data_IF_210101139154
#
_entry.id   IF_210101139154
#
_cell.length_a   1.000
_cell.length_b   1.000
_cell.length_c   1.000
_cell.angle_alpha   90.00
_cell.angle_beta   90.00
_cell.angle_gamma   90.00
#
_symmetry.space_group_name_H-M   'P 1'
#
loop_
_entity.id
_entity.type
_entity.pdbx_description
1 polymer ?
#
# COMPACT_ATOMS: atom_id res chain seq x y z
N UNK A 1 -0.50 -8.56 -33.78
CA UNK A 1 0.41 -7.48 -32.60
C UNK A 1 -0.61 -7.51 -31.52
N UNK A 2 -0.30 -8.15 -30.42
CA UNK A 2 -0.62 -8.37 -29.23
C UNK A 2 0.40 -6.58 -28.21
N UNK A 3 -0.76 -6.34 -27.78
CA UNK A 3 -0.71 -5.00 -26.87
C UNK A 3 -0.80 -5.48 -25.51
N UNK A 4 0.74 -6.37 -25.10
CA UNK A 4 0.72 -6.72 -23.97
C UNK A 4 0.83 -5.15 -22.74
N UNK A 5 -0.04 -5.03 -21.59
CA UNK A 5 -0.41 -4.08 -21.24
C UNK A 5 0.81 -3.99 -20.41
N UNK A 6 1.63 -2.87 -20.24
CA UNK A 6 3.29 -2.62 -19.67
C UNK A 6 2.70 -2.25 -18.20
N UNK A 7 3.34 -3.34 -17.44
CA UNK A 7 3.81 -2.86 -15.80
C UNK A 7 3.32 -1.53 -15.96
N UNK A 8 4.60 -0.22 -16.41
CA UNK A 8 4.51 0.77 -16.19
C UNK A 8 3.04 1.33 -16.58
N UNK A 9 2.28 1.63 -17.19
CA UNK A 9 1.10 1.94 -18.17
C UNK A 9 -0.10 1.32 -16.92
N UNK A 10 0.10 0.67 -16.00
CA UNK A 10 -0.55 0.11 -15.04
C UNK A 10 -0.63 0.84 -14.08
N UNK A 11 0.80 0.99 -13.74
CA UNK A 11 0.96 1.51 -12.74
C UNK A 11 0.40 3.12 -12.46
N UNK A 12 0.36 3.96 -13.92
CA UNK A 12 0.11 4.99 -13.89
C UNK A 12 -0.74 5.49 -13.98
N UNK A 13 -2.34 4.65 -14.87
CA UNK A 13 -3.59 4.72 -14.68
C UNK A 13 -4.01 4.28 -13.41
N UNK A 14 -3.10 3.41 -12.49
CA UNK A 14 -3.76 3.36 -11.03
C UNK A 14 -3.06 4.38 -10.25
N UNK A 15 -2.40 5.70 -10.04
CA UNK A 15 -2.03 6.51 -9.88
C UNK A 15 -2.81 7.17 -10.52
N UNK A 16 -3.14 7.97 -11.37
CA UNK A 16 -4.34 8.97 -11.72
C UNK A 16 -5.55 8.68 -11.59
N UNK A 17 -6.12 7.73 -11.40
CA UNK A 17 -7.23 7.37 -10.85
C UNK A 17 -7.43 7.39 -9.49
N UNK A 18 -6.25 7.00 -8.42
CA UNK A 18 -6.65 7.27 -7.60
C UNK A 18 -6.67 8.30 -6.91
N UNK A 19 -5.34 9.54 -7.42
CA UNK A 19 -5.11 11.19 -7.13
C UNK A 19 -6.47 11.74 -7.91
N UNK A 20 -7.15 11.71 -9.00
CA UNK A 20 -8.83 11.87 -8.94
C UNK A 20 -9.43 11.59 -8.17
N UNK A 21 -9.71 10.43 -7.52
CA UNK A 21 -10.79 10.28 -6.73
C UNK A 21 -10.53 10.85 -5.15
N UNK A 22 -8.96 11.15 -5.17
CA UNK A 22 -8.88 12.10 -3.83
C UNK A 22 -9.32 13.50 -4.01
N UNK A 23 -9.40 14.04 -5.37
CA UNK A 23 -10.03 15.16 -5.70
C UNK A 23 -11.58 15.34 -5.66
N UNK A 24 -12.36 14.04 -5.62
CA UNK A 24 -13.04 13.83 -5.16
C UNK A 24 -13.90 13.81 -4.03
N UNK A 25 -13.41 12.67 -3.21
CA UNK A 25 -13.99 12.86 -1.12
C UNK A 25 -12.66 14.08 -0.97
N UNK A 26 -11.94 14.58 -1.13
CA UNK A 26 -10.93 15.93 -0.41
C UNK A 26 -9.94 15.76 0.41
N UNK A 27 -9.24 16.46 1.05
CA UNK A 27 -8.36 16.04 1.33
C UNK A 27 -7.84 15.58 3.15
N UNK A 28 -8.89 15.29 3.63
CA UNK A 28 -9.44 15.01 4.97
C UNK A 28 -9.25 13.67 5.04
N UNK A 29 -10.51 13.45 3.93
CA UNK A 29 -10.44 11.57 3.51
C UNK A 29 -9.76 10.97 3.01
N UNK A 30 -8.85 12.16 1.81
CA UNK A 30 -7.51 10.99 1.36
C UNK A 30 -6.05 11.16 2.42
N UNK A 31 -6.43 11.69 3.56
CA UNK A 31 -5.48 11.88 4.92
C UNK A 31 -5.92 10.69 5.66
N UNK A 32 -7.18 10.18 5.90
CA UNK A 32 -7.88 8.58 6.36
C UNK A 32 -7.49 7.48 5.53
N UNK A 33 -7.61 7.64 4.18
CA UNK A 33 -6.91 6.81 3.53
C UNK A 33 -5.22 6.25 3.62
N UNK A 34 -4.65 7.15 3.78
CA UNK A 34 -3.39 7.13 4.05
C UNK A 34 -3.01 6.09 4.90
N UNK A 35 -3.70 7.04 6.28
CA UNK A 35 -3.56 6.13 7.91
C UNK A 35 -4.16 4.92 8.01
N UNK A 36 -5.32 5.04 6.96
CA UNK A 36 -6.30 3.16 6.57
C UNK A 36 -4.95 2.56 6.04
N UNK A 37 -4.42 3.03 5.27
CA UNK A 37 -3.22 1.91 4.07
C UNK A 37 -2.17 1.99 4.96
N UNK A 38 -1.64 2.63 5.85
CA UNK A 38 -0.47 2.03 7.11
C UNK A 38 -1.01 0.94 7.95
N UNK A 39 -2.24 1.09 8.68
CA UNK A 39 -2.81 0.14 9.46
C UNK A 39 -3.04 -1.31 8.91
N UNK A 40 -3.25 -1.24 7.62
CA UNK A 40 -3.91 -2.09 7.00
C UNK A 40 -2.35 -3.00 6.49
N UNK A 41 -1.59 -2.36 5.75
CA UNK A 41 -0.05 -2.95 5.79
C UNK A 41 0.66 -3.60 6.87
N UNK A 42 0.24 -2.80 8.05
CA UNK A 42 0.68 -3.49 9.22
C UNK A 42 -0.09 -4.88 9.94
N UNK A 43 -1.45 -4.58 9.45
CA UNK A 43 -2.22 -5.78 9.27
C UNK A 43 -2.12 -6.85 8.96
N UNK A 44 -2.06 -7.05 7.36
CA UNK A 44 -1.92 -7.68 6.31
C UNK A 44 -0.46 -8.50 6.92
N UNK A 45 0.84 -7.60 6.86
CA UNK A 45 2.19 -8.10 7.46
C UNK A 45 1.82 -9.40 8.40
N UNK A 46 1.66 -8.53 9.71
CA UNK A 46 1.19 -9.64 10.88
C UNK A 46 0.09 -10.60 10.80
N UNK A 47 -0.88 -10.80 9.99
CA UNK A 47 -1.69 -11.95 9.27
C UNK A 47 -0.83 -12.65 8.39
N UNK A 48 -0.09 -12.30 7.59
CA UNK A 48 0.29 -13.10 6.40
C UNK A 48 1.75 -13.52 6.75
N UNK A 49 2.59 -13.33 7.59
CA UNK A 49 3.49 -13.86 8.43
C UNK A 49 3.37 -14.96 9.46
N UNK A 50 1.84 -14.53 10.20
CA UNK A 50 1.70 -15.48 11.12
C UNK A 50 1.01 -16.83 10.37
N UNK A 51 0.27 -16.75 9.10
CA UNK A 51 0.06 -17.67 8.27
C UNK A 51 0.64 -18.49 7.58
N UNK A 52 1.84 -17.96 7.58
CA UNK A 52 2.88 -18.78 7.07
C UNK A 52 3.54 -19.65 7.99
N UNK A 53 3.80 -19.48 8.99
CA UNK A 53 4.25 -20.05 10.27
C UNK A 53 3.13 -21.39 10.80
N UNK A 54 2.13 -20.83 10.33
CA UNK A 54 0.84 -22.09 10.50
C UNK A 54 1.12 -22.69 9.38
N UNK A 55 1.30 -22.71 8.52
CA UNK A 55 1.26 -23.37 7.05
C UNK A 55 2.84 -24.34 7.06
N UNK A 56 3.84 -23.99 7.45
CA UNK A 56 5.24 -24.44 7.53
C UNK A 56 5.06 -25.46 8.83
N UNK A 57 4.22 -25.43 10.06
CA UNK A 57 3.86 -26.44 10.84
C UNK A 57 3.28 -27.54 10.32
N UNK A 58 2.16 -27.48 9.86
CA UNK A 58 0.81 -27.83 9.51
C UNK A 58 1.50 -29.66 8.23
N UNK A 59 2.58 -29.67 7.91
CA UNK A 59 2.90 -30.41 6.89
C UNK A 59 2.64 -31.98 6.83
N UNK A 60 1.76 -32.62 7.78
CA UNK A 60 1.67 -33.75 7.16
C UNK A 60 -0.34 -34.02 7.11
N UNK A 61 -0.74 -32.71 7.48
CA UNK A 61 -2.18 -32.62 7.00
C UNK A 61 -2.96 -32.00 6.11
N UNK A 62 -2.33 -30.77 5.45
CA UNK A 62 -2.36 -29.89 4.19
C UNK A 62 -2.70 -30.37 2.95
N UNK A 63 -2.87 -31.96 2.71
CA UNK A 63 -3.05 -32.53 1.24
C UNK A 63 -4.32 -32.59 1.15
N UNK A 64 -4.95 -32.14 1.49
CA UNK A 64 -6.54 -32.11 1.27
C UNK A 64 -6.95 -30.92 0.96
N UNK A 65 -5.92 -29.64 0.91
CA UNK A 65 -6.66 -28.46 0.33
C UNK A 65 -5.73 -27.99 -0.75
N UNK A 66 -4.62 -28.84 -1.89
CA UNK A 66 -3.80 -28.58 -2.52
C UNK A 66 -3.04 -27.32 -2.63
N UNK A 67 -2.52 -27.01 -1.39
CA UNK A 67 -1.74 -25.87 -1.63
C UNK A 67 -0.25 -26.34 -2.14
N UNK A 68 -0.07 -26.15 -3.18
CA UNK A 68 0.97 -26.83 -4.34
C UNK A 68 1.85 -25.94 -3.86
N UNK A 69 1.89 -24.42 -3.65
CA UNK A 69 2.89 -23.45 -3.31
C UNK A 69 3.04 -22.59 -2.05
N UNK A 70 2.95 -22.72 -0.60
CA UNK A 70 3.26 -21.93 0.25
C UNK A 70 3.07 -20.10 0.00
N UNK A 71 4.47 -19.75 -0.75
CA UNK A 71 4.52 -18.48 -1.20
C UNK A 71 3.87 -17.27 -1.54
N UNK A 72 2.66 -18.14 -2.69
CA UNK A 72 1.84 -17.78 -3.04
C UNK A 72 0.31 -17.56 -2.66
N UNK A 73 0.01 -18.39 -1.51
CA UNK A 73 -1.10 -18.58 -0.75
C UNK A 73 -0.56 -17.67 0.51
N UNK A 74 0.52 -17.36 1.01
CA UNK A 74 0.82 -16.26 1.81
C UNK A 74 0.68 -14.58 1.39
N UNK A 75 1.21 -14.35 0.05
CA UNK A 75 1.04 -13.39 -0.83
C UNK A 75 -0.57 -13.14 -0.81
N UNK A 76 -1.33 -14.18 -1.60
CA UNK A 76 -2.99 -14.10 -1.93
C UNK A 76 -3.52 -13.33 -0.81
N UNK A 77 -2.95 -13.95 1.01
CA UNK A 77 -3.61 -14.12 2.03
C UNK A 77 -3.05 -12.64 2.25
N UNK A 78 -1.77 -11.69 2.40
CA UNK A 78 -1.50 -10.25 2.34
C UNK A 78 -2.36 -9.39 1.79
N UNK A 79 -2.30 -9.63 0.34
CA UNK A 79 -3.02 -8.92 -0.45
C UNK A 79 -4.54 -8.48 0.00
N UNK A 80 -5.21 -10.11 0.10
CA UNK A 80 -6.81 -9.48 0.38
C UNK A 80 -6.88 -9.29 2.04
N UNK A 81 -5.56 -9.68 2.89
CA UNK A 81 -6.07 -8.97 4.41
C UNK A 81 -5.78 -7.03 4.40
N UNK A 82 -4.81 -7.07 2.97
CA UNK A 82 -4.59 -5.31 3.06
C UNK A 82 -5.33 -4.65 2.44
N UNK A 83 -6.37 -4.97 1.06
CA UNK A 83 -7.13 -4.62 0.28
C UNK A 83 -8.26 -4.21 1.61
N UNK A 84 -9.14 -5.80 1.99
CA UNK A 84 -10.13 -5.60 2.83
C UNK A 84 -9.70 -4.64 4.20
N UNK A 85 -8.58 -4.74 4.88
CA UNK A 85 -8.27 -3.80 5.73
C UNK A 85 -8.35 -2.45 5.69
N UNK A 86 -7.52 -2.27 4.27
CA UNK A 86 -7.72 -0.49 4.08
C UNK A 86 -9.40 -0.02 3.38
N UNK A 87 -10.15 -0.77 3.09
CA UNK A 87 -11.38 -0.60 2.77
C UNK A 87 -12.35 -0.14 4.31
N UNK A 88 -12.43 -1.65 5.29
CA UNK A 88 -12.68 -1.34 6.41
C UNK A 88 -11.98 0.16 7.10
N UNK A 89 -11.00 0.03 7.47
CA UNK A 89 -10.32 1.09 8.12
C UNK A 89 -10.79 2.72 7.47
N UNK A 90 -11.01 2.67 6.04
CA UNK A 90 -11.38 4.06 5.46
C UNK A 90 -12.71 4.06 5.69
N UNK A 91 -13.62 3.40 5.34
CA UNK A 91 -14.98 3.42 5.81
C UNK A 91 -15.05 3.37 7.70
N UNK A 92 -14.90 2.35 8.52
CA UNK A 92 -15.59 1.96 9.43
C UNK A 92 -14.05 2.50 10.29
N UNK A 93 -13.28 3.49 10.24
CA UNK A 93 -12.20 2.95 11.29
C UNK A 93 -12.66 4.33 12.25
N UNK A 94 -11.91 3.79 13.44
CA UNK A 94 -12.50 4.69 14.89
C UNK A 94 -11.58 5.76 14.70
N UNK A 95 -11.18 6.02 13.76
CA UNK A 95 -9.94 7.27 13.91
C UNK A 95 -10.99 8.64 13.00
N UNK A 96 -10.63 9.83 13.45
CA UNK A 96 -10.64 10.70 12.95
C UNK A 96 -9.58 11.84 12.44
N UNK A 97 -9.36 12.41 11.44
CA UNK A 97 -8.12 13.19 10.89
C UNK A 97 -9.13 14.34 10.99
N UNK A 98 -8.57 15.44 11.70
CA UNK A 98 -8.82 16.93 11.75
C UNK A 98 -7.66 17.54 11.44
N UNK A 99 -7.72 18.33 9.67
CA UNK A 99 -6.93 19.12 9.46
C UNK A 99 -7.64 20.50 9.28
N UNK A 100 -7.18 21.54 9.67
CA UNK A 100 -7.28 23.32 9.39
C UNK A 100 -7.97 23.52 8.25
N UNK A 101 -9.40 24.13 8.07
CA UNK A 101 -9.35 24.66 7.00
C UNK A 101 -8.12 26.08 6.46
N UNK A 102 -8.26 25.65 5.00
CA UNK A 102 -7.36 26.20 4.02
C UNK A 102 -7.37 27.05 2.88
N UNK A 103 -6.93 27.96 2.55
CA UNK A 103 -7.17 29.02 1.07
C UNK A 103 -7.22 27.71 0.18
N UNK A 104 -8.71 28.05 -0.88
CA UNK A 104 -8.40 27.05 -2.14
C UNK A 104 -7.16 26.21 -2.43
N UNK A 105 -6.46 27.24 -2.95
CA UNK A 105 -5.20 27.03 -3.91
C UNK A 105 -4.53 26.38 -3.11
N UNK A 106 -4.35 26.16 -1.33
CA UNK A 106 -3.17 25.52 -0.78
C UNK A 106 -3.93 24.23 -0.45
N UNK A 107 -5.70 24.05 -0.33
CA UNK A 107 -6.45 23.12 -0.07
C UNK A 107 -6.40 21.80 -1.24
N UNK A 108 -5.71 22.48 -2.91
CA UNK A 108 -6.33 22.08 -3.72
C UNK A 108 -4.55 21.43 -3.96
N UNK A 109 -3.70 22.08 -3.51
CA UNK A 109 -2.41 21.83 -3.31
C UNK A 109 -1.73 20.29 -2.76
N UNK A 110 -2.42 20.50 -1.25
CA UNK A 110 -2.41 19.36 -0.69
C UNK A 110 -3.68 18.51 -1.10
N UNK A 111 -4.50 18.18 -1.58
CA UNK A 111 -5.10 17.29 -1.82
C UNK A 111 -4.98 16.46 -3.11
N UNK A 112 -3.53 17.45 -3.98
CA UNK A 112 -2.87 16.59 -5.08
C UNK A 112 -1.64 15.91 -4.21
N UNK A 113 -1.41 16.57 -3.67
CA UNK A 113 -0.01 15.67 -2.60
C UNK A 113 -0.20 14.73 -1.88
N UNK A 114 -0.94 14.89 -1.04
CA UNK A 114 -1.96 13.73 -0.31
C UNK A 114 -2.74 12.44 -1.38
N UNK A 115 -3.21 12.72 -2.09
CA UNK A 115 -3.68 11.63 -3.27
C UNK A 115 -2.41 10.99 -3.72
N UNK A 116 -1.09 11.74 -4.44
CA UNK A 116 -0.35 11.18 -4.61
C UNK A 116 0.42 10.17 -3.81
N UNK A 117 0.78 10.97 -2.48
CA UNK A 117 1.12 9.79 -1.62
C UNK A 117 0.13 8.99 -1.44
N UNK A 118 -0.96 8.50 -1.18
CA UNK A 118 -1.92 7.51 -1.41
C UNK A 118 -2.05 6.27 -1.88
N UNK A 119 -1.76 6.84 -3.23
CA UNK A 119 -1.54 6.27 -4.41
C UNK A 119 0.00 5.59 -4.45
N UNK A 120 0.89 6.12 -4.09
CA UNK A 120 2.32 5.40 -3.76
C UNK A 120 2.08 4.58 -3.29
N UNK A 121 1.46 4.97 -1.65
CA UNK A 121 2.22 3.61 -0.41
C UNK A 121 0.69 2.52 -1.23
N UNK A 122 -0.23 2.81 -1.82
CA UNK A 122 -1.00 1.66 -2.05
C UNK A 122 -0.48 0.87 -2.73
N UNK A 123 0.08 1.41 -4.12
CA UNK A 123 0.63 0.57 -5.30
C UNK A 123 1.93 0.00 -4.32
N UNK A 124 2.56 1.03 -3.78
CA UNK A 124 4.16 0.38 -2.92
C UNK A 124 3.90 -0.94 -2.19
N UNK A 125 2.60 -1.06 -1.59
CA UNK A 125 2.42 -1.50 -0.90
C UNK A 125 1.76 -2.95 -1.26
N UNK A 126 0.93 -2.77 -2.36
CA UNK A 126 0.80 -4.17 -3.14
C UNK A 126 1.72 -5.07 -4.07
N UNK A 127 2.74 -4.07 -4.66
CA UNK A 127 3.71 -4.48 -5.01
C UNK A 127 4.88 -5.43 -4.11
N UNK A 128 4.85 -4.76 -3.31
CA UNK A 128 5.71 -5.70 -1.96
C UNK A 128 5.04 -6.85 -1.73
N UNK A 129 3.62 -6.98 -1.66
CA UNK A 129 3.54 -8.44 -1.66
C UNK A 129 3.36 -9.06 -3.03
N UNK A 130 3.30 -8.32 -4.24
CA UNK A 130 3.53 -9.22 -5.39
C UNK A 130 4.56 -9.78 -5.27
N UNK A 131 5.74 -9.11 -4.99
CA UNK A 131 7.07 -9.18 -5.25
C UNK A 131 7.29 -10.55 -3.99
N UNK A 132 6.29 -10.97 -2.81
CA UNK A 132 6.38 -12.03 -2.10
C UNK A 132 7.39 -11.30 -0.52
N UNK A 133 7.06 -9.81 -1.28
CA UNK A 133 8.10 -9.17 -0.06
C UNK A 133 6.95 -8.98 1.45
N UNK A 134 7.78 -7.97 2.25
CA UNK A 134 7.16 -7.53 4.08
C UNK A 134 7.81 -6.50 3.88
N UNK A 135 6.96 -5.73 4.62
CA UNK A 135 7.24 -4.37 5.41
C UNK A 135 7.90 -4.57 6.74
N UNK A 136 7.54 -5.59 7.62
CA UNK A 136 7.84 -6.15 8.54
C UNK A 136 9.35 -7.10 8.78
N UNK A 137 9.38 -7.64 7.44
CA UNK A 137 10.26 -8.85 7.74
C UNK A 137 11.64 -7.82 6.44
N UNK A 138 12.78 -7.67 6.87
CA UNK A 138 13.37 -7.81 6.30
C UNK A 138 14.53 -9.29 5.50
N UNK A 139 14.20 -8.63 4.16
CA UNK A 139 15.24 -10.59 3.63
C UNK A 139 14.39 -11.48 3.92
N UNK A 140 13.08 -11.73 2.39
CA UNK A 140 12.40 -12.57 1.76
C UNK A 140 12.82 -12.25 0.16
N UNK A 141 13.67 -13.17 -0.48
CA UNK A 141 14.05 -13.30 -1.65
C UNK A 141 12.75 -12.85 -2.52
N UNK A 142 13.34 -12.25 -3.69
CA UNK A 142 11.89 -12.18 -4.29
C UNK A 142 11.45 -13.35 -4.99
N UNK A 143 9.91 -13.54 -5.46
CA UNK A 143 9.87 -14.81 -5.91
C UNK A 143 9.80 -14.64 -7.45
N UNK A 144 10.59 -15.92 -7.87
CA UNK A 144 10.78 -15.76 -9.37
C UNK A 144 10.23 -15.62 -10.59
N UNK A 145 8.52 -15.98 -10.26
CA UNK A 145 7.99 -15.50 -11.22
C UNK A 145 7.83 -13.80 -11.18
N UNK A 146 7.72 -13.25 -10.11
CA UNK A 146 8.12 -11.55 -9.91
C UNK A 146 9.06 -11.03 -10.54
N UNK A 147 10.11 -11.86 -10.52
CA UNK A 147 11.81 -10.67 -10.73
C UNK A 147 11.64 -11.26 -12.48
N UNK A 148 11.32 -12.33 -12.87
CA UNK A 148 11.10 -12.93 -14.77
C UNK A 148 10.31 -11.85 -15.23
N UNK A 149 9.37 -11.70 -14.74
CA UNK A 149 7.98 -11.16 -15.64
C UNK A 149 7.52 -9.41 -15.33
N UNK A 150 7.76 -9.33 -14.13
CA UNK A 150 7.62 -8.11 -13.71
C UNK A 150 8.47 -6.71 -13.04
N UNK A 151 9.42 -7.21 -12.31
CA UNK A 151 10.57 -6.28 -12.08
C UNK A 151 11.56 -6.13 -13.46
N UNK A 152 12.30 -7.22 -13.77
CA UNK A 152 12.56 -7.31 -15.38
C UNK A 152 12.40 -6.19 -16.45
N UNK A 153 10.94 -6.09 -16.10
CA UNK A 153 10.55 -5.46 -17.64
C UNK A 153 9.76 -4.02 -17.16
N UNK A 154 9.75 -4.34 -15.95
CA UNK A 154 9.66 -1.99 -15.76
C UNK A 154 10.69 -1.39 -14.68
N UNK A 155 11.02 -0.26 -15.08
CA UNK A 155 11.38 0.74 -14.54
C UNK A 155 11.16 0.92 -13.24
N UNK A 156 9.50 1.69 -13.34
CA UNK A 156 8.61 2.05 -12.49
C UNK A 156 8.75 0.98 -11.46
N UNK A 157 8.29 -0.35 -11.64
CA UNK A 157 8.11 -1.01 -10.62
C UNK A 157 9.47 -1.59 -9.40
N UNK A 158 10.76 -1.57 -10.26
CA UNK A 158 11.90 -1.45 -9.88
C UNK A 158 12.27 -0.93 -9.04
N UNK A 159 12.00 0.94 -9.50
CA UNK A 159 11.96 2.14 -8.45
C UNK A 159 11.05 2.05 -7.52
N UNK A 160 9.96 1.15 -7.36
CA UNK A 160 9.00 1.47 -6.30
C UNK A 160 9.06 0.50 -5.49
N UNK A 161 9.92 -0.35 -5.86
CA UNK A 161 10.25 -1.98 -4.74
C UNK A 161 11.86 -1.58 -4.01
N UNK A 162 12.43 -1.10 -4.61
CA UNK A 162 13.72 -0.48 -3.94
C UNK A 162 13.70 0.24 -3.46
N UNK A 163 12.67 1.06 -3.71
CA UNK A 163 12.61 2.46 -2.70
C UNK A 163 10.76 2.52 -2.15
N UNK A 164 10.92 0.85 -1.30
CA UNK A 164 9.47 0.77 -0.81
C UNK A 164 9.71 1.39 0.51
N UNK A 165 10.84 1.82 1.14
CA UNK A 165 10.49 2.36 2.71
C UNK A 165 10.72 4.04 2.36
N UNK A 166 10.78 4.38 1.34
CA UNK A 166 11.16 6.19 1.07
C UNK A 166 9.70 6.41 0.91
N UNK A 167 8.85 5.02 -0.28
CA UNK A 167 7.13 5.36 -0.25
C UNK A 167 6.57 5.59 0.81
N UNK A 168 6.88 4.46 2.17
CA UNK A 168 6.23 4.33 3.46
C UNK A 168 6.27 5.14 4.42
N UNK A 169 7.80 5.85 4.30
CA UNK A 169 8.25 7.07 5.12
C UNK A 169 7.47 8.18 4.81
N UNK A 170 7.51 8.44 3.20
CA UNK A 170 7.60 10.28 3.02
C UNK A 170 5.99 10.61 3.78
N UNK A 171 4.99 9.65 3.47
CA UNK A 171 3.73 10.13 3.87
C UNK A 171 3.82 10.66 5.43
N UNK A 172 4.22 9.81 6.69
CA UNK A 172 4.29 9.92 8.34
C UNK A 172 5.10 11.35 8.52
N UNK A 173 6.26 11.57 7.26
CA UNK A 173 7.27 12.94 7.27
C UNK A 173 6.11 13.87 7.02
N UNK A 174 5.80 13.84 5.89
CA UNK A 174 4.22 14.94 5.79
C UNK A 174 3.62 14.81 6.65
N UNK A 175 3.14 14.46 7.64
CA UNK A 175 1.73 14.42 8.56
C UNK A 175 3.04 14.95 10.10
N UNK A 176 4.01 14.39 10.40
CA UNK A 176 4.65 14.79 10.90
C UNK A 176 4.88 16.55 10.97
N UNK A 177 5.48 16.52 9.92
CA UNK A 177 5.90 17.84 9.45
C UNK A 177 4.92 19.04 9.34
N UNK A 178 3.87 18.82 9.13
CA UNK A 178 2.77 19.21 9.12
C UNK A 178 2.28 19.78 10.20
N UNK A 179 2.79 18.53 11.48
CA UNK A 179 1.53 18.89 12.39
C UNK A 179 2.88 19.94 13.42
N UNK A 180 4.22 20.33 13.46
CA UNK A 180 5.17 20.87 13.40
C UNK A 180 4.97 22.71 13.57
N UNK A 181 4.64 22.57 11.65
CA UNK A 181 4.41 24.02 11.29
C UNK A 181 3.04 24.57 11.88
N UNK A 182 1.80 23.42 12.14
CA UNK A 182 0.87 23.81 12.27
C UNK A 182 0.39 23.53 13.95
N UNK A 183 0.50 23.94 15.34
CA UNK A 183 0.25 23.47 16.40
C UNK A 183 -1.33 23.57 16.27
N UNK A 184 -2.20 22.50 16.93
CA UNK A 184 -3.51 22.26 16.91
C UNK A 184 -4.16 23.37 18.13
N UNK A 185 -3.88 24.26 18.49
CA UNK A 185 -4.13 25.27 19.18
C UNK A 185 -4.02 26.84 18.31
N UNK A 186 -5.62 27.26 17.77
CA UNK A 186 -5.58 28.11 17.42
C UNK A 186 -7.35 27.87 17.37
N UNK A 187 -8.10 27.34 18.48
CA UNK A 187 -9.67 28.08 19.09
C UNK A 187 -9.77 27.09 20.35
#
# INVERSE_FOLDING_TARGET
MSIELSWDLFIIVFFVVIISYSFIIGRVQTSKIILSSYLSLFAADAIGNYFEIFLAQASPVINIFDVTNPEYSTMIVKMTVFIAGMVLFAVKGAFEVYLPEEKPVIEFSLTLYFGFLSAAIIISGILVYISGGSFLHAGKDMTLFFQENIYSQSYLVQFMILNKNLWFLVPVLSFLGLSFIRPVDAD
#
